data_IF_416420887504
#
_entry.id   IF_416420887504
#
_cell.length_a   1.000
_cell.length_b   1.000
_cell.length_c   1.000
_cell.angle_alpha   90.00
_cell.angle_beta   90.00
_cell.angle_gamma   90.00
#
_symmetry.space_group_name_H-M   'P 1'
#
loop_
_entity.id
_entity.type
_entity.pdbx_description
1 polymer ?
#
# COMPACT_ATOMS: atom_id res chain seq x y z
N UNK A 1 12.56 -0.41 5.36
CA UNK A 1 11.68 -0.14 6.08
C UNK A 1 10.55 0.69 5.05
N UNK A 2 9.10 0.16 4.69
CA UNK A 2 8.24 0.99 3.80
C UNK A 2 7.98 2.33 4.65
N UNK A 3 8.12 3.55 3.89
CA UNK A 3 7.10 4.86 3.93
C UNK A 3 5.81 4.26 4.32
N UNK A 4 4.87 5.08 5.08
CA UNK A 4 3.47 4.90 5.10
C UNK A 4 2.33 5.11 4.19
N UNK A 5 3.29 5.90 2.79
CA UNK A 5 2.21 5.98 1.47
C UNK A 5 2.63 5.16 0.53
N UNK A 6 3.87 4.54 0.31
CA UNK A 6 4.17 2.69 -0.41
C UNK A 6 3.53 1.52 0.72
N UNK A 7 3.51 1.72 1.79
CA UNK A 7 2.78 1.05 2.52
C UNK A 7 1.77 0.31 2.12
N UNK A 8 1.04 1.71 2.20
CA UNK A 8 -0.48 1.69 1.67
C UNK A 8 -0.62 1.22 0.08
N UNK A 9 0.05 1.82 -0.60
CA UNK A 9 0.30 1.77 -1.89
C UNK A 9 0.29 -0.23 -2.34
N UNK A 10 1.28 -0.71 -1.74
CA UNK A 10 1.25 -2.32 -1.72
C UNK A 10 0.20 -2.84 -1.24
N UNK A 11 -0.20 -2.31 -0.08
CA UNK A 11 -1.59 -2.99 0.76
C UNK A 11 -2.86 -2.95 -0.40
N UNK A 12 -3.09 -1.76 -0.99
CA UNK A 12 -4.15 -1.58 -1.65
C UNK A 12 -4.03 -2.76 -3.24
N UNK A 13 -2.69 -3.03 -3.71
CA UNK A 13 -2.36 -3.65 -4.35
C UNK A 13 -2.56 -5.28 -4.41
N UNK A 14 -2.20 -5.47 -3.10
CA UNK A 14 -2.68 -6.87 -2.25
C UNK A 14 -3.95 -7.75 -2.86
N UNK A 15 -4.94 -6.61 -3.09
CA UNK A 15 -6.24 -7.55 -3.51
C UNK A 15 -6.52 -7.36 -4.65
N UNK A 16 -5.81 -7.16 -5.72
CA UNK A 16 -5.48 -7.04 -7.32
C UNK A 16 -4.76 -6.08 -7.42
N UNK A 17 -5.09 -6.00 -9.14
CA UNK A 17 -4.26 -5.35 -10.01
C UNK A 17 -5.31 -3.88 -9.71
N UNK A 18 -4.97 -2.62 -9.67
CA UNK A 18 -5.73 -1.20 -9.70
C UNK A 18 -5.25 -0.32 -10.59
N UNK A 19 -6.04 0.27 -11.56
CA UNK A 19 -5.47 1.89 -11.97
C UNK A 19 -5.29 2.68 -10.75
N UNK A 20 -4.26 4.06 -11.08
CA UNK A 20 -4.12 4.89 -10.45
C UNK A 20 -4.83 5.67 -9.31
N UNK A 21 -5.86 5.70 -10.04
CA UNK A 21 -7.49 6.51 -9.41
C UNK A 21 -7.87 5.14 -8.61
N UNK A 22 -7.80 3.95 -9.13
CA UNK A 22 -8.01 2.91 -7.72
C UNK A 22 -7.66 2.93 -6.82
N UNK A 23 -6.14 2.76 -6.61
CA UNK A 23 -5.54 3.35 -5.73
C UNK A 23 -5.55 4.48 -4.83
N UNK A 24 -5.28 4.82 -5.50
CA UNK A 24 -6.07 6.35 -4.33
C UNK A 24 -7.10 6.31 -3.43
N UNK A 25 -8.53 5.77 -4.07
CA UNK A 25 -8.93 5.57 -3.52
C UNK A 25 -9.21 4.86 -2.72
N UNK A 26 -8.94 3.37 -3.11
CA UNK A 26 -8.50 2.49 -1.67
C UNK A 26 -7.57 2.68 -0.38
N UNK A 27 -6.34 3.75 -0.88
CA UNK A 27 -5.78 4.16 0.05
C UNK A 27 -6.34 4.95 0.84
N UNK A 28 -7.21 5.85 0.57
CA UNK A 28 -8.33 7.04 1.37
C UNK A 28 -9.40 6.14 2.23
N UNK A 29 -9.99 5.55 1.53
CA UNK A 29 -10.96 4.20 2.27
C UNK A 29 -10.15 3.53 3.20
N UNK A 30 -8.86 3.01 2.72
CA UNK A 30 -7.93 2.12 3.93
C UNK A 30 -7.83 2.70 5.11
N UNK A 31 -7.32 4.02 5.07
CA UNK A 31 -7.21 4.92 6.18
C UNK A 31 -7.98 5.98 6.98
N UNK A 32 -9.30 6.10 6.45
CA UNK A 32 -10.44 6.97 6.87
C UNK A 32 -9.19 8.41 6.30
N UNK A 33 -9.31 8.52 5.24
CA UNK A 33 -8.62 10.01 5.38
C UNK A 33 -7.44 10.27 5.67
N UNK A 34 -6.79 9.77 6.59
CA UNK A 34 -5.94 10.13 7.13
C UNK A 34 -4.40 10.10 6.41
N UNK A 35 -3.92 9.27 5.43
CA UNK A 35 -3.64 8.85 4.32
C UNK A 35 -4.22 9.26 2.78
N UNK A 36 -3.49 10.82 2.01
CA UNK A 36 -4.29 10.88 0.85
C UNK A 36 -3.00 11.21 -0.35
N UNK A 37 -3.67 10.70 -1.82
CA UNK A 37 -2.22 10.77 -2.19
C UNK A 37 -2.78 11.70 -3.21
N UNK A 38 -2.04 12.96 -4.06
CA UNK A 38 -2.80 13.33 -4.96
C UNK A 38 -2.09 12.94 -6.17
N UNK A 39 -2.47 13.60 -7.41
CA UNK A 39 -2.38 12.61 -8.34
C UNK A 39 -0.70 12.61 -8.77
N UNK A 40 -0.45 13.82 -8.97
CA UNK A 40 1.32 14.26 -9.14
C UNK A 40 1.75 13.34 -8.28
N UNK A 41 1.40 13.29 -6.91
CA UNK A 41 2.70 12.53 -6.02
C UNK A 41 2.80 11.06 -6.19
N UNK A 42 1.14 10.34 -6.74
CA UNK A 42 0.80 9.28 -6.85
C UNK A 42 1.48 8.85 -7.78
N UNK A 43 1.54 9.28 -9.00
CA UNK A 43 2.74 8.56 -10.39
C UNK A 43 3.74 8.79 -10.38
N UNK A 44 4.31 9.61 -9.12
CA UNK A 44 5.87 9.74 -8.97
C UNK A 44 6.20 8.48 -8.00
N UNK A 45 5.17 8.48 -7.19
CA UNK A 45 5.26 7.42 -5.89
C UNK A 45 5.38 6.00 -6.76
N UNK A 46 4.34 5.78 -7.85
CA UNK A 46 4.59 4.37 -8.71
C UNK A 46 5.32 4.35 -9.65
N UNK A 47 5.87 5.27 -10.31
CA UNK A 47 7.00 4.97 -11.06
C UNK A 47 8.12 4.35 -10.28
N UNK A 48 8.49 5.10 -8.94
CA UNK A 48 9.80 4.81 -8.41
C UNK A 48 9.17 2.89 -7.87
N UNK A 49 8.31 2.85 -7.28
CA UNK A 49 7.46 1.27 -6.67
C UNK A 49 7.97 0.42 -7.94
N UNK A 50 7.71 0.61 -9.35
CA UNK A 50 8.48 0.03 -10.46
C UNK A 50 9.57 -0.36 -10.95
N UNK A 51 10.29 0.76 -10.72
CA UNK A 51 11.66 0.83 -10.49
C UNK A 51 11.96 0.44 -9.62
N UNK A 52 11.97 0.02 -8.62
CA UNK A 52 12.15 -0.56 -7.40
C UNK A 52 11.65 -2.41 -7.26
N UNK A 53 11.01 -2.50 -8.75
CA UNK A 53 10.70 -3.80 -8.43
C UNK A 53 9.58 -4.57 -7.75
N UNK A 54 9.33 -3.43 -7.21
CA UNK A 54 7.73 -4.02 -5.91
C UNK A 54 6.51 -3.74 -6.37
N UNK A 55 5.97 -3.39 -7.84
CA UNK A 55 5.06 -3.39 -8.48
C UNK A 55 5.30 -3.43 -10.37
N UNK A 56 4.64 -3.98 -10.86
CA UNK A 56 4.66 -3.85 -12.39
C UNK A 56 3.60 -3.44 -12.66
N UNK A 57 3.85 -2.55 -13.99
CA UNK A 57 3.07 -1.23 -14.86
C UNK A 57 2.75 -2.03 -15.58
N UNK A 58 1.22 -2.66 -16.29
CA UNK A 58 0.98 -3.03 -17.06
C UNK A 58 -0.53 -2.46 -17.75
N UNK A 59 0.05 -2.64 -19.32
CA UNK A 59 -0.87 -1.49 -20.25
C UNK A 59 -1.78 -2.16 -20.49
N UNK A 60 -3.29 -1.96 -20.37
CA UNK A 60 -4.40 -2.72 -21.17
C UNK A 60 -4.54 -1.53 -22.49
N UNK A 61 -4.78 -3.05 -23.31
CA UNK A 61 -4.57 -2.65 -25.07
C UNK A 61 -6.34 -1.95 -25.01
N UNK A 62 -7.11 -2.43 -24.21
CA UNK A 62 -8.79 -2.29 -24.45
C UNK A 62 -9.04 -0.83 -23.73
N UNK A 63 -8.30 -0.51 -23.06
CA UNK A 63 -9.26 0.41 -21.97
C UNK A 63 -8.01 2.31 -22.10
N UNK A 64 -7.08 2.14 -22.49
CA UNK A 64 -5.75 2.93 -22.82
C UNK A 64 -5.51 3.33 -21.22
N UNK A 65 -6.06 2.71 -20.15
CA UNK A 65 -5.41 2.81 -18.93
C UNK A 65 -4.64 1.92 -18.78
N UNK A 66 -3.69 2.45 -17.13
CA UNK A 66 -2.34 1.91 -17.13
C UNK A 66 -2.61 1.50 -15.85
N UNK A 67 -2.65 -0.13 -15.34
CA UNK A 67 -3.15 -0.54 -14.21
C UNK A 67 -1.45 -1.23 -13.55
N UNK A 68 -1.66 -1.21 -12.43
CA UNK A 68 -0.33 -2.21 -11.94
C UNK A 68 -0.98 -2.85 -10.81
N UNK A 69 0.26 -3.71 -10.73
CA UNK A 69 -0.20 -5.41 -9.92
C UNK A 69 1.35 -5.43 -8.73
N UNK A 70 0.79 -5.66 -7.62
CA UNK A 70 1.93 -6.07 -6.46
C UNK A 70 2.73 -7.49 -6.94
N UNK A 71 4.43 -7.42 -7.28
CA UNK A 71 5.28 -8.30 -7.11
C UNK A 71 5.37 -9.21 -6.32
N UNK A 72 5.75 -10.12 -6.62
CA UNK A 72 6.47 -11.42 -5.36
C UNK A 72 7.22 -10.60 -4.49
N UNK A 73 8.43 -9.76 -5.43
CA UNK A 73 9.25 -8.52 -4.04
C UNK A 73 8.28 -8.28 -3.39
N UNK A 74 7.07 -7.37 -4.01
CA UNK A 74 6.28 -6.26 -3.54
C UNK A 74 5.51 -6.96 -2.20
N UNK A 75 5.62 -8.25 -2.29
CA UNK A 75 4.65 -8.91 -1.07
C UNK A 75 5.60 -9.37 0.00
N UNK A 76 6.77 -9.64 -0.37
CA UNK A 76 7.53 -10.02 0.69
C UNK A 76 8.35 -8.58 1.81
N UNK A 77 8.12 -7.39 0.97
CA UNK A 77 8.24 -6.01 1.47
C UNK A 77 6.83 -5.98 2.22
N UNK A 78 5.89 -6.38 1.87
CA UNK A 78 4.47 -5.61 2.53
C UNK A 78 4.37 -6.41 3.76
N UNK A 79 4.77 -8.10 3.60
CA UNK A 79 4.55 -9.03 4.42
C UNK A 79 5.87 -8.41 5.81
N UNK A 80 7.04 -8.12 5.31
CA UNK A 80 7.54 -7.99 6.09
C UNK A 80 7.51 -6.38 6.94
N UNK A 81 7.00 -5.37 6.40
CA UNK A 81 6.54 -4.56 7.14
C UNK A 81 5.35 -4.46 7.55
N UNK A 82 4.36 -5.26 7.77
CA UNK A 82 3.72 -5.68 8.49
C UNK A 82 3.96 -6.70 9.73
N UNK A 83 4.85 -7.37 9.32
CA UNK A 83 5.20 -7.90 10.81
C UNK A 83 5.81 -6.90 12.13
N UNK A 84 6.38 -5.74 11.21
CA UNK A 84 7.11 -4.85 11.75
C UNK A 84 5.77 -4.09 12.58
N UNK A 85 4.98 -3.82 11.86
CA UNK A 85 3.23 -3.25 12.65
C UNK A 85 3.31 -3.82 13.71
N UNK A 86 3.01 -5.22 13.52
CA UNK A 86 2.07 -6.18 14.02
C UNK A 86 3.06 -6.26 15.56
N UNK A 87 4.32 -5.75 15.26
CA UNK A 87 5.77 -6.05 16.69
C UNK A 87 5.31 -4.52 17.55
N UNK A 88 4.75 -3.79 16.70
CA UNK A 88 4.89 -1.94 17.29
C UNK A 88 3.47 -2.09 18.14
N UNK A 89 2.59 -2.78 17.51
CA UNK A 89 1.15 -2.49 18.45
C UNK A 89 0.92 -3.42 19.33
N UNK A 90 1.64 -4.56 19.23
CA UNK A 90 1.74 -5.68 20.43
C UNK A 90 2.87 -4.93 21.70
N UNK A 91 3.85 -4.04 21.52
CA UNK A 91 4.57 -2.93 22.25
C UNK A 91 3.38 -2.01 23.64
N UNK A 92 2.74 -1.65 22.40
CA UNK A 92 2.00 -0.15 22.22
C UNK A 92 0.88 -0.85 23.36
N UNK A 93 0.47 -2.21 22.88
CA UNK A 93 -0.72 -2.83 23.96
C UNK A 93 -0.68 -3.29 24.99
N UNK A 94 1.17 -3.71 24.90
CA UNK A 94 1.62 -3.95 26.75
C UNK A 94 2.28 -2.75 27.29
N UNK A 95 1.97 -1.67 27.01
CA UNK A 95 1.87 -0.50 27.57
C UNK A 95 0.76 -0.02 27.72
N UNK A 96 -0.67 -0.39 27.35
CA UNK A 96 -2.00 -0.20 27.83
C UNK A 96 -2.15 1.52 27.14
N UNK A 97 -1.38 1.53 25.90
CA UNK A 97 -2.21 2.60 25.31
C UNK A 97 -3.30 2.08 24.24
N UNK A 98 -3.15 1.38 23.90
CA UNK A 98 -4.15 0.83 23.03
C UNK A 98 -5.50 -0.28 23.97
N UNK A 99 -6.17 -0.43 23.57
CA UNK A 99 -7.63 -1.46 24.01
C UNK A 99 -7.17 -2.54 23.59
N UNK A 100 -7.17 -3.67 24.75
CA UNK A 100 -6.98 -4.97 24.49
C UNK A 100 -8.49 -5.28 23.03
N UNK A 101 -8.45 -6.12 22.27
CA UNK A 101 -8.71 -6.57 21.00
C UNK A 101 -10.27 -7.49 21.76
N UNK A 102 -11.82 -7.06 21.54
CA UNK A 102 -12.24 -7.66 21.97
C UNK A 102 -13.02 -8.79 21.09
N UNK A 103 -11.92 -9.52 20.68
CA UNK A 103 -12.65 -10.32 19.72
C UNK A 103 -12.48 -12.06 19.70
#
# INVERSE_FOLDING_TARGET
MLKPADFHILLALAGGRLHGYGIMKHVELDTAGSVTLEIGSLYRLLARLVTEGLIDDIVSTDERRRYYRITAAGRKALKSEAARLASVVSLVRARKLLPETDV
#
